data_IF_154490007043
#
_entry.id   IF_154490007043
#
_cell.length_a   1.000
_cell.length_b   1.000
_cell.length_c   1.000
_cell.angle_alpha   90.00
_cell.angle_beta   90.00
_cell.angle_gamma   90.00
#
_symmetry.space_group_name_H-M   'P 1'
#
loop_
_entity.id
_entity.type
_entity.pdbx_description
1 polymer ?
#
# COMPACT_ATOMS: atom_id res chain seq x y z
N UNK A 1 -30.18 12.34 -1.50
CA UNK A 1 -29.12 10.83 -1.53
C UNK A 1 -28.76 10.32 -0.40
N UNK A 2 -29.39 9.56 -0.03
CA UNK A 2 -29.07 8.82 1.44
C UNK A 2 -27.48 7.96 1.50
N UNK A 3 -26.52 8.39 2.03
CA UNK A 3 -25.04 7.99 1.53
C UNK A 3 -25.50 6.58 1.88
N UNK A 4 -25.16 6.00 1.09
CA UNK A 4 -24.79 4.62 1.46
C UNK A 4 -24.02 3.59 2.41
N UNK A 5 -24.22 3.35 3.44
CA UNK A 5 -24.02 2.57 4.50
C UNK A 5 -22.16 2.50 3.78
N UNK A 6 -21.73 2.98 4.72
CA UNK A 6 -20.05 2.35 4.26
C UNK A 6 -20.06 1.06 5.04
N UNK A 7 -19.60 0.20 4.73
CA UNK A 7 -18.68 -1.18 5.05
C UNK A 7 -17.90 -0.85 6.22
N UNK A 8 -17.89 -0.98 7.47
CA UNK A 8 -16.92 -0.70 8.20
C UNK A 8 -15.36 -1.26 8.49
N UNK A 9 -15.96 -3.00 8.15
CA UNK A 9 -15.04 -3.76 7.94
C UNK A 9 -13.95 -3.07 6.84
N UNK A 10 -14.50 -2.62 5.89
CA UNK A 10 -13.60 -2.49 4.41
C UNK A 10 -12.47 -1.28 5.03
N UNK A 11 -13.47 -0.25 5.49
CA UNK A 11 -12.68 1.39 6.65
C UNK A 11 -11.75 0.81 7.22
N UNK A 12 -11.87 0.32 8.49
CA UNK A 12 -10.86 -0.96 9.01
C UNK A 12 -9.61 -1.27 8.04
N UNK A 13 -9.96 -2.06 7.26
CA UNK A 13 -8.87 -3.03 6.60
C UNK A 13 -7.76 -1.98 5.50
N UNK A 14 -8.84 -0.99 5.12
CA UNK A 14 -8.35 0.52 4.64
C UNK A 14 -6.95 0.72 5.71
N UNK A 15 -7.27 1.30 6.95
CA UNK A 15 -6.49 1.37 8.29
C UNK A 15 -5.33 0.75 8.17
N UNK A 16 -5.83 -0.28 8.44
CA UNK A 16 -4.63 -1.95 8.85
C UNK A 16 -3.70 -1.56 7.50
N UNK A 17 -4.30 -1.27 5.86
CA UNK A 17 -2.74 -1.32 5.03
C UNK A 17 -2.41 0.15 5.04
N UNK A 18 -2.32 1.25 5.34
CA UNK A 18 -1.67 2.21 5.49
C UNK A 18 -0.72 1.73 6.63
N UNK A 19 -1.46 1.60 7.83
CA UNK A 19 -0.34 1.05 9.12
C UNK A 19 0.40 0.16 8.70
N UNK A 20 0.19 -0.54 8.00
CA UNK A 20 1.52 -1.95 7.03
C UNK A 20 2.39 -0.53 6.74
N UNK A 21 1.94 0.10 5.29
CA UNK A 21 2.91 0.57 4.65
C UNK A 21 3.72 1.96 5.48
N UNK A 22 3.09 2.34 6.66
CA UNK A 22 3.82 3.35 7.49
C UNK A 22 4.79 2.86 7.93
N UNK A 23 4.68 1.34 9.24
CA UNK A 23 5.57 1.39 9.57
C UNK A 23 6.77 0.47 8.46
N UNK A 24 6.38 -0.11 7.43
CA UNK A 24 7.39 -0.38 6.35
C UNK A 24 8.48 0.58 6.15
N UNK A 25 7.65 1.61 5.52
CA UNK A 25 8.26 3.09 4.86
C UNK A 25 9.55 3.27 6.32
N UNK A 26 9.16 3.16 7.29
CA UNK A 26 9.73 3.62 8.32
C UNK A 26 11.10 2.81 8.40
N UNK A 27 11.44 1.79 8.39
CA UNK A 27 12.04 0.53 8.55
C UNK A 27 12.80 -0.21 7.68
N UNK A 28 12.23 -0.05 6.08
CA UNK A 28 12.56 -0.47 5.06
C UNK A 28 14.21 0.42 4.23
N UNK A 29 14.92 1.42 4.95
CA UNK A 29 16.19 2.12 5.03
C UNK A 29 17.09 0.79 5.83
N UNK A 30 16.86 0.84 7.03
CA UNK A 30 17.29 0.04 7.80
C UNK A 30 17.49 -1.57 7.46
N UNK A 31 16.02 -1.93 7.05
CA UNK A 31 16.16 -3.10 6.27
C UNK A 31 17.57 -3.41 5.10
N UNK A 32 17.28 -2.37 3.73
CA UNK A 32 17.60 -2.49 2.78
C UNK A 32 19.18 -2.22 3.18
N UNK A 33 19.94 -1.24 3.90
CA UNK A 33 21.28 -1.40 4.68
C UNK A 33 22.18 -2.68 5.08
N UNK A 34 20.92 -3.49 5.77
CA UNK A 34 21.34 -5.19 6.55
C UNK A 34 21.75 -5.65 5.44
N UNK A 35 20.24 -6.04 4.53
CA UNK A 35 20.18 -6.79 3.39
C UNK A 35 21.12 -6.69 2.03
N UNK A 36 21.68 -5.28 1.62
CA UNK A 36 21.73 -5.13 0.18
C UNK A 36 23.62 -4.04 0.39
N UNK A 37 23.56 -4.02 1.76
CA UNK A 37 24.80 -2.53 1.93
C UNK A 37 24.22 -1.44 1.99
N UNK A 38 23.17 -1.24 1.63
CA UNK A 38 22.65 0.29 1.30
C UNK A 38 23.63 1.32 2.18
N UNK A 39 24.34 2.42 2.02
CA UNK A 39 25.25 2.98 3.16
C UNK A 39 24.34 4.68 3.41
N UNK A 40 23.62 4.47 4.33
CA UNK A 40 22.82 5.66 4.80
C UNK A 40 22.25 5.51 6.39
N UNK A 41 22.23 4.15 6.72
CA UNK A 41 21.67 4.25 8.31
C UNK A 41 22.63 3.70 8.70
N UNK A 42 22.45 4.32 10.89
CA UNK A 42 23.61 4.18 11.29
C UNK A 42 23.07 2.76 12.13
N UNK A 43 22.98 1.82 11.74
CA UNK A 43 22.88 0.10 11.73
C UNK A 43 23.89 -0.23 12.81
N UNK A 44 23.83 -0.45 14.06
CA UNK A 44 24.44 -1.03 14.60
C UNK A 44 24.59 -2.34 14.24
N UNK A 45 25.91 -2.89 14.73
CA UNK A 45 26.44 -4.35 14.41
C UNK A 45 25.56 -5.44 15.38
N UNK A 46 24.97 -4.78 16.18
CA UNK A 46 24.21 -5.55 17.51
C UNK A 46 22.99 -6.06 16.63
N UNK A 47 22.37 -5.60 15.74
CA UNK A 47 21.30 -5.26 15.24
C UNK A 47 21.56 -6.63 13.99
N UNK A 48 22.47 -6.27 13.10
CA UNK A 48 23.09 -7.37 12.40
C UNK A 48 23.30 -8.77 12.26
N UNK A 49 22.96 -9.49 13.94
CA UNK A 49 23.93 -10.50 14.46
C UNK A 49 22.21 -10.75 15.13
N UNK A 50 21.36 -9.92 15.02
CA UNK A 50 20.53 -10.75 16.07
C UNK A 50 19.07 -11.03 14.87
N UNK A 51 18.79 -12.28 15.91
CA UNK A 51 17.64 -13.12 15.37
C UNK A 51 16.77 -12.86 15.59
N UNK A 52 16.08 -11.75 16.49
CA UNK A 52 14.97 -11.14 16.45
C UNK A 52 14.58 -9.83 15.55
N UNK A 53 15.74 -9.48 15.16
CA UNK A 53 15.47 -8.10 14.40
C UNK A 53 15.64 -8.38 13.05
N UNK A 54 16.17 -9.20 12.79
CA UNK A 54 15.96 -10.29 11.05
C UNK A 54 14.19 -10.57 11.64
N UNK A 55 14.48 -11.98 12.13
CA UNK A 55 12.64 -12.03 12.19
C UNK A 55 11.38 -10.37 11.79
N UNK A 56 11.40 -9.73 13.22
CA UNK A 56 10.98 -8.79 13.19
C UNK A 56 10.73 -8.21 11.73
N UNK A 57 11.88 -7.69 11.14
CA UNK A 57 12.19 -7.00 10.14
C UNK A 57 11.55 -7.48 9.20
N UNK A 58 11.74 -8.83 8.94
CA UNK A 58 11.11 -9.67 7.83
C UNK A 58 9.70 -9.73 7.86
N UNK A 59 9.26 -9.38 8.48
CA UNK A 59 8.16 -10.08 9.26
C UNK A 59 7.06 -8.21 8.58
N UNK A 60 7.54 -7.23 8.89
CA UNK A 60 7.79 -5.94 8.49
C UNK A 60 7.71 -6.03 7.03
N UNK A 61 8.59 -6.26 5.89
CA UNK A 61 8.59 -6.56 4.82
C UNK A 61 7.33 -7.04 3.95
N UNK A 62 6.92 -8.45 4.78
CA UNK A 62 5.42 -9.07 4.28
C UNK A 62 3.92 -7.89 4.71
N UNK A 63 4.71 -7.20 5.55
CA UNK A 63 3.35 -6.49 6.37
C UNK A 63 3.03 -5.40 5.23
N UNK A 64 4.35 -4.45 4.68
CA UNK A 64 4.41 -3.83 3.29
C UNK A 64 3.95 -4.01 2.72
N UNK A 65 4.20 -5.36 1.91
CA UNK A 65 3.72 -5.52 0.85
C UNK A 65 2.29 -6.27 1.05
N UNK A 66 1.90 -6.42 2.03
CA UNK A 66 0.10 -6.73 2.63
C UNK A 66 -0.46 -5.24 2.26
N UNK A 67 -0.07 -4.31 2.67
CA UNK A 67 -0.71 -2.98 2.37
C UNK A 67 -0.30 -2.54 1.18
N UNK A 68 0.12 -2.64 0.22
CA UNK A 68 0.07 -2.16 -0.60
C UNK A 68 -0.82 -3.48 -1.66
N UNK A 69 -0.79 -4.32 -1.64
CA UNK A 69 -1.93 -5.37 -2.05
C UNK A 69 -3.64 -5.15 -2.13
N UNK A 70 -3.21 -4.71 -0.18
CA UNK A 70 -4.83 -4.33 0.19
C UNK A 70 -5.22 -3.13 -0.43
N UNK A 71 -4.68 -2.35 -0.76
CA UNK A 71 -4.47 -0.71 -0.95
C UNK A 71 -5.06 -0.90 -2.54
N UNK A 72 -4.80 -1.52 -3.34
CA UNK A 72 -5.06 -1.95 -5.14
C UNK A 72 -6.11 -2.79 -4.83
N UNK A 73 -6.26 -3.75 -4.32
CA UNK A 73 -7.33 -4.67 -4.16
C UNK A 73 -8.65 -4.19 -4.13
N UNK A 74 -8.47 -3.42 -2.39
CA UNK A 74 -9.78 -2.75 -2.38
C UNK A 74 -10.58 -2.00 -3.72
N UNK A 75 -9.77 -1.09 -4.21
CA UNK A 75 -9.90 -0.49 -5.23
C UNK A 75 -10.23 -0.91 -6.64
N UNK A 76 -10.35 -2.03 -7.06
CA UNK A 76 -10.68 -3.48 -7.96
C UNK A 76 -11.68 -3.81 -7.50
N UNK A 77 -12.20 -4.09 -6.26
CA UNK A 77 -13.09 -5.04 -5.73
C UNK A 77 -14.53 -4.41 -5.74
N UNK A 78 -14.18 -2.68 -5.65
CA UNK A 78 -15.38 -2.21 -5.76
C UNK A 78 -15.51 -1.30 -6.93
N UNK A 79 -14.18 -1.30 -7.82
CA UNK A 79 -14.78 -0.42 -9.16
C UNK A 79 -15.10 -1.40 -10.07
N UNK A 80 -14.30 -2.26 -10.96
CA UNK A 80 -14.66 -2.92 -11.31
C UNK A 80 -16.12 -3.98 -11.52
N UNK A 81 -16.63 -4.39 -10.48
CA UNK A 81 -18.24 -4.97 -10.41
C UNK A 81 -19.29 -3.65 -10.16
N UNK A 82 -18.79 -1.81 -10.07
CA UNK A 82 -19.23 -1.41 -10.35
C UNK A 82 -19.78 -0.90 -11.67
N UNK A 83 -18.84 -0.95 -12.28
CA UNK A 83 -18.34 -0.53 -13.83
C UNK A 83 -19.36 -1.41 -15.07
N UNK A 84 -19.11 -2.73 -14.38
CA UNK A 84 -19.98 -4.01 -14.61
C UNK A 84 -21.26 -3.64 -15.27
N UNK A 85 -21.95 -3.47 -13.97
CA UNK A 85 -23.29 -2.82 -13.27
C UNK A 85 -24.04 -1.46 -14.59
N UNK A 86 -22.80 -0.54 -14.47
CA UNK A 86 -22.98 0.58 -15.51
C UNK A 86 -22.92 0.15 -17.29
N UNK A 87 -22.81 -0.95 -17.55
CA UNK A 87 -23.01 -1.22 -18.68
C UNK A 87 -24.14 -0.97 -19.46
N UNK A 88 -24.41 -0.49 -20.51
CA UNK A 88 -25.45 -0.14 -21.46
C UNK A 88 -25.03 1.67 -22.03
N UNK A 89 -26.08 2.11 -22.50
CA UNK A 89 -26.24 3.40 -23.10
C UNK A 89 -25.63 4.61 -22.38
N UNK A 90 -24.73 5.30 -22.74
CA UNK A 90 -23.59 6.28 -22.17
C UNK A 90 -22.65 5.61 -21.00
N UNK A 91 -22.35 4.39 -21.26
CA UNK A 91 -21.68 3.85 -20.31
C UNK A 91 -20.07 4.58 -20.40
N UNK A 92 -19.37 5.40 -21.54
CA UNK A 92 -18.61 6.07 -21.23
C UNK A 92 -18.53 7.18 -20.82
N UNK A 93 -19.65 8.03 -21.05
CA UNK A 93 -19.49 9.39 -20.72
C UNK A 93 -19.84 9.04 -18.97
N UNK A 94 -20.47 8.25 -18.70
CA UNK A 94 -20.88 7.80 -17.13
C UNK A 94 -19.32 7.62 -16.35
N UNK A 95 -18.04 6.68 -17.11
CA UNK A 95 -17.32 6.40 -16.76
C UNK A 95 -16.24 7.69 -16.62
N UNK A 96 -16.25 8.41 -17.84
CA UNK A 96 -15.47 9.68 -17.79
C UNK A 96 -15.73 10.73 -16.46
N UNK A 97 -17.20 10.65 -16.45
CA UNK A 97 -17.23 11.82 -15.24
C UNK A 97 -16.81 10.94 -14.00
N UNK A 98 -16.94 9.96 -13.59
CA UNK A 98 -16.58 9.11 -12.42
C UNK A 98 -15.15 9.16 -12.16
N UNK A 99 -14.00 8.95 -13.21
CA UNK A 99 -12.81 9.11 -13.38
C UNK A 99 -12.53 10.61 -12.95
N UNK A 100 -13.23 11.51 -13.90
CA UNK A 100 -12.95 12.86 -13.99
C UNK A 100 -12.56 13.15 -12.54
N UNK A 101 -14.24 13.05 -11.84
CA UNK A 101 -13.96 13.32 -10.37
C UNK A 101 -13.25 13.24 -9.36
N UNK A 102 -12.50 11.59 -10.03
CA UNK A 102 -11.27 10.90 -8.87
C UNK A 102 -10.21 11.77 -9.67
N UNK A 103 -9.49 11.97 -10.62
CA UNK A 103 -8.84 12.77 -11.00
C UNK A 103 -8.80 14.32 -10.82
N UNK A 104 -9.59 14.87 -10.21
CA UNK A 104 -9.57 16.54 -9.42
C UNK A 104 -9.20 15.84 -7.75
N UNK A 105 -9.96 15.05 -7.48
CA UNK A 105 -9.50 15.03 -5.83
C UNK A 105 -8.09 14.17 -5.76
N UNK A 106 -7.58 13.36 -6.58
CA UNK A 106 -6.39 12.79 -6.44
C UNK A 106 -5.39 14.12 -6.60
N UNK A 107 -5.27 14.66 -7.80
CA UNK A 107 -4.04 15.20 -8.49
C UNK A 107 -4.71 17.16 -7.63
N UNK A 108 -5.50 17.31 -6.87
CA UNK A 108 -5.85 18.54 -6.37
C UNK A 108 -5.11 18.43 -4.93
N UNK A 109 -5.21 16.97 -4.39
CA UNK A 109 -4.87 16.30 -3.06
C UNK A 109 -3.20 16.88 -3.23
N UNK A 110 -2.49 16.60 -4.38
CA UNK A 110 -1.22 16.09 -4.95
C UNK A 110 -0.77 17.57 -4.97
N UNK A 111 -1.34 18.42 -5.62
CA UNK A 111 -1.33 20.35 -5.65
C UNK A 111 -1.16 20.46 -3.69
N UNK A 112 -2.40 20.91 -3.47
CA UNK A 112 -2.22 21.05 -2.03
C UNK A 112 -1.06 20.65 -0.91
N UNK A 113 -0.60 19.75 -1.36
CA UNK A 113 0.54 19.17 -0.47
C UNK A 113 1.66 19.47 -0.58
N UNK A 114 1.49 19.67 -2.19
CA UNK A 114 3.15 20.42 -2.94
C UNK A 114 3.23 21.28 -2.38
N UNK A 115 2.20 21.99 -2.39
CA UNK A 115 2.23 23.80 -1.61
C UNK A 115 2.54 23.27 -0.46
N UNK A 116 2.01 22.85 0.31
CA UNK A 116 2.04 22.88 1.76
C UNK A 116 3.50 22.19 1.82
N UNK A 117 4.43 21.31 1.28
CA UNK A 117 5.53 20.80 0.78
C UNK A 117 6.55 21.99 0.76
N UNK A 118 6.73 22.64 -0.27
CA UNK A 118 7.04 24.09 -0.58
C UNK A 118 7.26 24.82 0.74
N UNK A 119 6.52 25.42 1.08
CA UNK A 119 6.06 26.42 2.48
C UNK A 119 6.73 26.15 3.29
N UNK A 120 6.63 24.76 4.00
CA UNK A 120 7.64 23.87 4.92
C UNK A 120 8.90 24.00 4.52
N UNK A 121 9.84 23.61 3.36
CA UNK A 121 10.86 23.55 3.01
C UNK A 121 11.57 25.26 3.25
N UNK A 122 10.79 26.32 2.95
CA UNK A 122 11.17 27.35 2.66
C UNK A 122 11.26 27.61 4.32
N UNK A 123 10.32 27.44 5.58
CA UNK A 123 9.98 27.77 6.80
C UNK A 123 11.16 27.33 7.60
N UNK A 124 11.39 25.73 7.44
CA UNK A 124 12.51 24.86 7.94
C UNK A 124 13.34 24.60 7.28
N UNK A 125 13.54 25.13 6.41
CA UNK A 125 15.14 24.62 5.73
C UNK A 125 15.19 23.10 5.44
N UNK A 126 14.15 22.81 5.02
CA UNK A 126 14.37 21.11 4.70
C UNK A 126 15.98 21.03 3.46
N UNK A 127 16.20 20.23 3.66
CA UNK A 127 17.57 19.69 2.86
C UNK A 127 17.05 19.45 1.10
N UNK A 128 18.02 20.35 0.58
CA UNK A 128 17.11 20.85 -0.92
C UNK A 128 17.32 19.93 -1.93
N UNK A 129 17.95 18.59 -1.52
CA UNK A 129 18.03 17.55 -2.40
C UNK A 129 16.41 16.85 -2.82
N UNK A 130 15.55 17.30 -2.89
CA UNK A 130 14.39 16.56 -2.96
C UNK A 130 13.56 17.72 -3.60
N UNK A 131 13.78 19.05 -3.78
CA UNK A 131 13.06 20.01 -4.88
C UNK A 131 13.74 20.59 -5.70
N UNK A 132 15.10 19.92 -6.04
CA UNK A 132 16.07 20.73 -6.97
C UNK A 132 15.65 19.54 -8.47
N UNK A 133 14.31 19.07 -8.52
CA UNK A 133 14.09 17.96 -9.48
C UNK A 133 12.35 17.52 -9.68
N UNK A 134 12.36 17.31 -10.70
CA UNK A 134 10.80 16.94 -10.84
C UNK A 134 10.32 15.25 -9.84
N UNK A 135 11.36 14.69 -9.36
CA UNK A 135 11.30 13.33 -9.17
C UNK A 135 10.47 13.39 -7.75
N UNK A 136 10.25 14.08 -6.98
CA UNK A 136 9.36 14.56 -5.64
C UNK A 136 7.91 14.49 -6.47
N UNK A 137 7.56 14.67 -7.39
CA UNK A 137 6.32 14.81 -8.16
C UNK A 137 6.31 13.46 -8.96
N UNK A 138 7.19 12.64 -9.80
CA UNK A 138 7.51 11.93 -10.50
C UNK A 138 7.46 10.67 -9.40
N UNK A 139 8.43 9.95 -9.36
CA UNK A 139 9.43 8.45 -9.26
C UNK A 139 8.70 8.77 -7.31
N UNK A 140 8.38 9.57 -6.55
CA UNK A 140 8.26 9.77 -4.90
C UNK A 140 6.74 9.43 -4.98
N UNK A 141 6.04 9.81 -5.92
CA UNK A 141 4.45 9.39 -5.81
C UNK A 141 4.25 8.20 -6.60
N UNK A 142 4.92 7.57 -7.09
CA UNK A 142 4.37 6.48 -8.19
C UNK A 142 3.13 5.68 -7.54
N UNK A 143 3.52 5.45 -6.32
CA UNK A 143 2.07 4.21 -5.98
C UNK A 143 0.88 5.31 -6.04
N UNK A 144 0.71 6.40 -6.30
CA UNK A 144 -0.43 7.25 -6.56
C UNK A 144 -0.99 7.79 -7.57
N UNK A 145 0.49 7.57 -8.29
CA UNK A 145 0.17 7.36 -10.05
C UNK A 145 -0.34 6.19 -10.55
N UNK A 146 0.29 5.00 -10.31
CA UNK A 146 0.03 4.04 -10.56
C UNK A 146 -1.93 3.38 -9.81
N UNK A 147 -2.13 3.86 -8.64
CA UNK A 147 -3.63 3.93 -8.61
C UNK A 147 -4.54 5.07 -9.19
N UNK A 148 -3.76 6.12 -9.93
CA UNK A 148 -4.71 6.59 -11.17
C UNK A 148 -4.91 6.18 -12.10
N UNK A 149 -3.93 5.50 -12.58
CA UNK A 149 -3.64 4.61 -13.94
C UNK A 149 -4.76 3.38 -13.56
N UNK A 150 -4.99 2.81 -12.59
CA UNK A 150 -5.63 1.82 -12.11
C UNK A 150 -6.93 1.92 -12.65
N UNK A 151 -7.82 3.08 -11.64
CA UNK A 151 -9.02 3.92 -11.72
C UNK A 151 -8.71 4.56 -13.28
N UNK A 152 -8.55 4.65 -13.91
CA UNK A 152 -8.58 4.61 -15.40
C UNK A 152 -8.75 3.93 -16.42
N UNK A 153 -8.09 2.36 -15.65
CA UNK A 153 -8.00 1.37 -16.67
C UNK A 153 -9.37 0.26 -16.02
N UNK A 154 -10.03 0.60 -15.12
CA UNK A 154 -11.30 0.24 -14.60
C UNK A 154 -12.19 -0.46 -15.22
N UNK A 155 -12.76 0.93 -15.97
CA UNK A 155 -14.05 0.92 -17.07
C UNK A 155 -13.51 -0.50 -18.53
N UNK A 156 -11.94 -0.73 -18.57
CA UNK A 156 -11.57 -1.37 -19.89
C UNK A 156 -11.59 -2.96 -19.20
N UNK A 157 -10.98 -2.88 -18.00
CA UNK A 157 -11.20 -4.25 -17.10
C UNK A 157 -12.56 -4.68 -17.18
N UNK A 158 -13.54 -4.16 -16.83
CA UNK A 158 -15.19 -4.23 -16.79
C UNK A 158 -15.44 -4.81 -18.24
N UNK A 159 -15.01 -4.12 -19.64
CA UNK A 159 -15.77 -4.30 -20.66
C UNK A 159 -14.88 -5.39 -21.00
N UNK A 160 -13.67 -6.33 -20.95
CA UNK A 160 -12.95 -7.07 -21.33
C UNK A 160 -13.36 -8.30 -20.09
N UNK A 161 -13.91 -8.04 -18.42
CA UNK A 161 -14.28 -9.20 -18.47
C UNK A 161 -16.10 -9.80 -18.36
N UNK A 162 -16.34 -8.27 -18.65
CA UNK A 162 -17.89 -8.54 -19.16
C UNK A 162 -18.08 -9.42 -20.46
N UNK A 163 -16.88 -8.94 -21.51
CA UNK A 163 -17.22 -9.63 -22.72
C UNK A 163 -16.54 -11.21 -23.10
N UNK A 164 -15.42 -11.53 -22.04
CA UNK A 164 -14.74 -13.03 -22.10
C UNK A 164 -15.23 -13.19 -20.73
N UNK A 165 -16.25 -13.40 -20.24
CA UNK A 165 -16.68 -14.15 -19.24
C UNK A 165 -15.87 -15.53 -18.47
N UNK A 166 -16.02 -16.54 -19.53
CA UNK A 166 -15.66 -18.48 -19.56
C UNK A 166 -14.10 -18.25 -19.12
N UNK A 167 -13.42 -17.82 -19.79
CA UNK A 167 -11.70 -17.59 -19.73
C UNK A 167 -10.93 -16.47 -19.06
N UNK A 168 -11.95 -15.34 -18.42
CA UNK A 168 -11.21 -14.66 -17.87
C UNK A 168 -10.80 -14.88 -16.52
N UNK A 169 -11.35 -15.61 -15.75
CA UNK A 169 -10.82 -16.20 -14.73
C UNK A 169 -9.58 -17.04 -14.76
N UNK A 170 -9.52 -17.91 -15.66
CA UNK A 170 -8.25 -18.72 -16.42
C UNK A 170 -7.22 -17.95 -16.92
N UNK A 171 -7.70 -17.00 -17.77
CA UNK A 171 -6.44 -16.30 -18.28
C UNK A 171 -6.06 -15.47 -16.76
N UNK A 172 -6.49 -14.85 -15.74
CA UNK A 172 -6.21 -13.89 -15.20
C UNK A 172 -5.16 -15.23 -13.56
N UNK A 173 -5.65 -16.31 -13.31
CA UNK A 173 -4.78 -17.18 -13.04
C UNK A 173 -3.42 -17.18 -13.19
N UNK A 174 -3.76 -17.92 -14.75
CA UNK A 174 -2.34 -17.81 -15.78
C UNK A 174 -1.31 -16.52 -15.83
N UNK A 175 -2.31 -15.69 -16.09
CA UNK A 175 -1.25 -14.55 -15.95
C UNK A 175 -0.39 -13.95 -14.81
N UNK A 176 -0.99 -14.40 -13.54
CA UNK A 176 -0.85 -14.13 -12.06
C UNK A 176 0.46 -15.27 -11.46
N UNK A 177 0.36 -16.76 -12.17
CA UNK A 177 1.27 -17.44 -12.18
C UNK A 177 2.47 -17.03 -12.51
N UNK A 178 2.77 -16.58 -13.96
CA UNK A 178 3.92 -15.82 -14.79
C UNK A 178 4.44 -14.97 -13.85
N UNK A 179 3.31 -14.27 -13.77
CA UNK A 179 4.22 -13.04 -12.81
C UNK A 179 4.88 -13.51 -11.51
N UNK A 180 4.10 -14.07 -10.84
CA UNK A 180 4.92 -14.32 -9.58
C UNK A 180 6.02 -15.49 -9.74
N UNK A 181 6.22 -16.18 -10.66
CA UNK A 181 7.62 -17.02 -11.49
C UNK A 181 8.46 -16.04 -11.83
N UNK A 182 7.52 -14.90 -13.09
CA UNK A 182 9.07 -13.63 -12.98
C UNK A 182 9.39 -13.06 -11.81
N UNK A 183 8.57 -12.79 -10.46
CA UNK A 183 8.98 -11.91 -9.51
C UNK A 183 10.07 -12.64 -8.53
N UNK A 184 9.53 -14.16 -8.60
CA UNK A 184 10.50 -14.91 -8.30
C UNK A 184 12.00 -14.92 -8.71
N UNK A 185 11.99 -15.36 -9.91
CA UNK A 185 13.77 -15.24 -10.68
C UNK A 185 14.00 -14.10 -10.98
N UNK A 186 13.43 -12.82 -10.55
CA UNK A 186 13.93 -11.20 -10.47
C UNK A 186 14.54 -11.51 -8.94
N UNK A 187 14.00 -11.67 -8.21
CA UNK A 187 14.65 -12.01 -6.54
C UNK A 187 15.92 -12.75 -6.46
N UNK A 188 15.50 -14.02 -6.89
CA UNK A 188 16.57 -15.02 -6.77
C UNK A 188 18.00 -14.59 -7.41
N UNK A 189 17.47 -14.24 -8.46
CA UNK A 189 18.37 -14.24 -9.93
C UNK A 189 19.19 -12.72 -10.82
N UNK A 190 17.76 -11.99 -10.20
CA UNK A 190 18.41 -11.06 -10.85
C UNK A 190 17.86 -9.83 -10.60
N UNK A 191 17.58 -9.34 -9.12
CA UNK A 191 17.47 -8.07 -8.49
C UNK A 191 18.57 -6.88 -9.51
N UNK A 192 19.35 -6.80 -10.02
CA UNK A 192 20.06 -5.71 -10.85
C UNK A 192 21.13 -5.10 -9.91
N UNK A 193 21.68 -4.29 -10.04
CA UNK A 193 22.91 -2.60 -9.36
C UNK A 193 21.70 -1.97 -8.45
N UNK A 194 22.29 -1.30 -7.77
CA UNK A 194 21.99 -0.32 -6.73
C UNK A 194 21.10 1.10 -7.11
N UNK A 195 21.59 1.23 -8.23
CA UNK A 195 20.73 2.39 -9.51
C UNK A 195 19.78 2.01 -9.68
N UNK A 196 18.25 1.98 -8.89
CA UNK A 196 16.92 1.78 -9.68
C UNK A 196 16.37 3.09 -10.08
N UNK A 197 16.55 3.84 -11.07
CA UNK A 197 15.84 4.32 -12.03
C UNK A 197 14.04 3.56 -12.60
N UNK A 198 13.29 4.65 -12.73
CA UNK A 198 11.98 4.07 -13.62
C UNK A 198 11.98 3.14 -14.82
N UNK A 199 13.02 3.20 -15.27
CA UNK A 199 12.84 2.31 -16.77
C UNK A 199 13.38 1.30 -16.41
N UNK A 200 14.17 0.78 -15.86
CA UNK A 200 14.29 -0.91 -14.65
C UNK A 200 12.98 -1.54 -14.89
N UNK A 201 12.57 -2.33 -16.37
CA UNK A 201 11.92 -3.12 -16.23
C UNK A 201 11.74 -3.97 -15.23
N UNK A 202 12.40 -4.56 -14.24
CA UNK A 202 12.29 -5.17 -12.64
C UNK A 202 11.77 -4.37 -11.83
N UNK A 203 11.36 -3.12 -12.04
CA UNK A 203 10.52 -1.66 -10.77
C UNK A 203 9.56 -2.18 -11.72
N UNK A 204 9.27 -2.25 -12.86
CA UNK A 204 7.72 -2.46 -13.18
C UNK A 204 7.29 -3.70 -13.01
N UNK A 205 7.55 -4.52 -13.00
CA UNK A 205 6.81 -6.22 -12.44
C UNK A 205 6.29 -5.60 -10.93
N UNK A 206 6.40 -4.75 -10.02
CA UNK A 206 5.53 -4.58 -8.80
C UNK A 206 4.20 -3.88 -9.78
N UNK A 207 4.00 -3.13 -10.47
CA UNK A 207 3.02 -2.78 -10.90
C UNK A 207 2.31 -3.30 -11.75
N UNK A 208 3.23 -4.11 -12.28
CA UNK A 208 2.08 -5.63 -12.96
C UNK A 208 1.53 -6.22 -11.96
N UNK A 209 2.15 -6.94 -10.90
CA UNK A 209 1.91 -7.57 -9.59
C UNK A 209 0.78 -6.99 -9.23
N UNK A 210 0.52 -5.61 -9.16
CA UNK A 210 -0.27 -4.85 -8.28
C UNK A 210 -1.80 -4.74 -9.09
N UNK A 211 -1.50 -4.40 -10.60
CA UNK A 211 -2.29 -4.75 -11.33
C UNK A 211 -3.46 -5.95 -11.79
N UNK A 212 -2.42 -7.15 -11.31
CA UNK A 212 -3.06 -8.14 -11.82
C UNK A 212 -4.40 -9.13 -10.48
N UNK A 213 -3.76 -7.97 -8.91
CA UNK A 213 -3.90 -8.37 -8.04
C UNK A 213 -5.85 -7.17 -7.99
N UNK A 214 -5.81 -6.02 -8.28
CA UNK A 214 -6.22 -5.17 -8.65
C UNK A 214 -7.58 -6.21 -9.97
N UNK A 215 -7.50 -6.60 -11.17
CA UNK A 215 -7.95 -7.23 -11.49
C UNK A 215 -8.96 -8.81 -10.70
N UNK A 216 -8.34 -9.35 -10.21
CA UNK A 216 -8.56 -10.66 -9.81
C UNK A 216 -9.32 -10.36 -8.36
N UNK A 217 -9.39 -8.77 -7.76
CA UNK A 217 -10.08 -8.40 -6.74
C UNK A 217 -11.58 -8.25 -7.40
N UNK A 218 -11.23 -7.54 -8.41
CA UNK A 218 -12.08 -7.29 -9.42
C UNK A 218 -13.62 -8.13 -9.95
N UNK A 219 -12.42 -9.40 -10.20
CA UNK A 219 -13.46 -10.80 -10.44
C UNK A 219 -14.00 -11.04 -9.27
N UNK A 220 -13.49 -11.25 -8.02
CA UNK A 220 -14.02 -11.44 -6.74
C UNK A 220 -15.18 -11.25 -6.47
N UNK A 221 -15.17 -9.45 -6.92
CA UNK A 221 -16.38 -8.59 -6.37
C UNK A 221 -17.55 -9.53 -7.04
N UNK A 222 -17.29 -9.06 -8.50
CA UNK A 222 -18.34 -9.64 -8.96
C UNK A 222 -18.63 -11.18 -8.61
N UNK A 223 -18.09 -11.84 -8.78
CA UNK A 223 -18.58 -13.29 -8.22
C UNK A 223 -18.64 -13.82 -6.72
N UNK A 224 -19.03 -12.61 -6.25
CA UNK A 224 -19.40 -12.95 -4.67
C UNK A 224 -18.53 -13.54 -3.55
N UNK A 225 -17.31 -13.88 -4.53
CA UNK A 225 -16.39 -14.78 -3.71
C UNK A 225 -16.24 -14.44 -2.01
N UNK A 226 -16.36 -13.50 -2.00
CA UNK A 226 -16.70 -13.36 -0.03
C UNK A 226 -17.81 -13.76 0.67
N UNK A 227 -18.58 -14.05 -0.08
CA UNK A 227 -19.72 -15.24 0.29
C UNK A 227 -19.33 -16.79 1.56
N UNK A 228 -17.55 -16.90 1.32
CA UNK A 228 -17.25 -18.54 1.51
C UNK A 228 -15.60 -17.77 2.70
N UNK A 229 -16.36 -17.86 3.78
CA UNK A 229 -15.72 -16.76 4.91
C UNK A 229 -14.55 -17.86 5.42
N UNK A 230 -15.27 -19.31 5.41
CA UNK A 230 -14.24 -20.58 6.03
C UNK A 230 -12.98 -20.35 5.19
N UNK A 231 -12.87 -20.76 3.99
CA UNK A 231 -12.04 -20.93 2.87
C UNK A 231 -10.58 -19.68 3.03
N UNK A 232 -11.48 -18.18 3.10
CA UNK A 232 -10.66 -16.91 3.53
C UNK A 232 -9.85 -17.19 4.56
N UNK A 233 -10.68 -17.36 5.90
CA UNK A 233 -9.70 -17.70 6.90
C UNK A 233 -8.55 -18.45 7.20
N UNK A 234 -8.98 -19.53 5.94
CA UNK A 234 -7.87 -20.90 6.45
C UNK A 234 -6.64 -20.28 4.88
N UNK A 235 -7.33 -19.94 3.87
CA UNK A 235 -5.52 -18.77 3.32
C UNK A 235 -5.50 -18.10 4.29
N UNK A 236 -5.88 -17.13 5.10
CA UNK A 236 -5.19 -16.26 5.68
C UNK A 236 -4.15 -17.05 6.36
N UNK A 237 -5.02 -17.81 7.16
CA UNK A 237 -3.57 -18.54 8.42
C UNK A 237 -2.63 -19.28 7.64
N UNK A 238 -3.37 -19.84 6.59
CA UNK A 238 -2.27 -20.20 5.94
C UNK A 238 -1.23 -19.35 5.41
N UNK A 239 -1.32 -18.18 4.46
CA UNK A 239 -0.26 -17.41 4.38
C UNK A 239 0.10 -16.89 6.02
N UNK A 240 -0.11 -16.55 6.86
CA UNK A 240 0.26 -16.00 8.31
C UNK A 240 1.45 -16.94 8.37
N UNK A 241 0.96 -18.28 8.62
CA UNK A 241 1.96 -19.57 8.93
C UNK A 241 3.08 -19.63 8.38
N UNK A 242 2.76 -19.12 7.10
CA UNK A 242 3.87 -19.19 6.00
C UNK A 242 5.12 -17.72 5.58
N UNK A 243 4.47 -17.13 6.29
CA UNK A 243 5.46 -15.62 7.13
C UNK A 243 5.77 -16.18 7.92
N UNK A 244 5.43 -16.29 8.83
CA UNK A 244 5.89 -16.63 10.25
C UNK A 244 7.12 -17.71 9.95
N UNK A 245 6.79 -18.74 9.08
CA UNK A 245 8.05 -19.88 9.54
C UNK A 245 8.96 -19.37 8.30
N UNK A 246 8.47 -18.61 7.25
CA UNK A 246 9.85 -18.08 6.42
C UNK A 246 10.70 -16.93 7.19
N UNK A 247 10.16 -16.43 7.87
CA UNK A 247 10.86 -15.42 8.81
C UNK A 247 11.85 -15.98 9.63
N UNK A 248 11.22 -16.98 10.45
CA UNK A 248 11.64 -17.76 11.32
C UNK A 248 12.78 -18.40 10.53
N UNK A 249 12.78 -19.40 9.33
CA UNK A 249 14.16 -19.71 8.42
C UNK A 249 15.00 -18.70 8.24
N UNK A 250 14.50 -17.27 8.13
CA UNK A 250 15.57 -16.61 7.61
C UNK A 250 16.50 -16.08 8.84
N UNK A 251 15.75 -16.11 9.83
CA UNK A 251 16.58 -15.40 11.14
C UNK A 251 17.30 -16.28 11.93
N UNK A 252 17.40 -18.01 11.50
CA UNK A 252 17.67 -19.09 11.85
C UNK A 252 19.06 -18.83 11.10
N UNK A 253 18.91 -18.64 9.49
CA UNK A 253 20.26 -18.91 9.27
C UNK A 253 20.96 -17.90 8.97
N UNK A 254 20.41 -16.64 9.69
CA UNK A 254 21.21 -14.67 9.48
C UNK A 254 20.98 -14.48 8.62
N UNK A 255 20.44 -14.37 7.46
CA UNK A 255 20.28 -14.40 6.21
C UNK A 255 19.42 -13.45 6.05
N UNK A 256 20.05 -12.05 6.12
CA UNK A 256 19.04 -10.64 5.80
C UNK A 256 18.98 -10.57 4.09
N UNK A 257 19.87 -10.99 3.52
CA UNK A 257 19.60 -11.61 2.30
C UNK A 257 18.67 -12.19 1.74
N UNK A 258 18.70 -13.34 2.50
CA UNK A 258 17.45 -14.51 1.65
C UNK A 258 15.46 -13.81 2.41
N UNK A 259 15.72 -12.98 3.80
CA UNK A 259 14.40 -12.43 4.19
C UNK A 259 14.30 -10.84 3.32
N UNK A 260 14.94 -10.35 2.40
CA UNK A 260 14.61 -9.67 1.45
C UNK A 260 14.05 -9.89 0.17
N UNK A 261 15.02 -11.21 -0.41
CA UNK A 261 14.09 -12.17 -1.54
C UNK A 261 12.89 -12.43 -1.40
N UNK A 262 12.88 -13.44 -0.32
CA UNK A 262 11.48 -14.01 -0.14
C UNK A 262 10.55 -13.06 -0.09
N UNK A 263 10.81 -11.21 0.81
CA UNK A 263 9.73 -10.44 0.12
C UNK A 263 9.80 -9.49 -0.53
N UNK A 264 10.33 -9.74 -1.86
CA UNK A 264 10.44 -8.80 -2.95
C UNK A 264 10.00 -7.71 -3.23
N UNK A 265 10.44 -6.44 -2.76
CA UNK A 265 10.24 -5.39 -3.63
C UNK A 265 8.32 -5.43 -2.66
N UNK A 266 7.72 -5.86 -2.20
CA UNK A 266 6.45 -5.89 -2.07
C UNK A 266 5.56 -6.73 -2.79
N UNK A 267 5.95 -7.44 -3.25
CA UNK A 267 5.62 -8.30 -3.87
C UNK A 267 5.26 -9.86 -3.94
N UNK A 268 5.71 -9.66 -2.86
CA UNK A 268 5.23 -11.65 -2.09
C UNK A 268 4.02 -11.90 -2.06
N UNK A 269 4.05 -13.38 -2.61
CA UNK A 269 2.70 -14.25 -2.70
C UNK A 269 2.41 -14.41 -1.61
N UNK A 270 2.82 -14.86 -0.53
CA UNK A 270 2.19 -14.80 0.71
C UNK A 270 1.22 -13.58 1.26
N UNK A 271 2.53 -12.64 1.13
CA UNK A 271 0.88 -11.18 1.32
C UNK A 271 -0.01 -10.83 0.40
N UNK A 272 0.49 -11.08 -0.83
CA UNK A 272 -0.98 -11.05 -1.89
C UNK A 272 -2.28 -12.25 -1.78
N UNK A 273 -1.63 -13.41 -1.43
CA UNK A 273 -2.70 -14.21 -0.90
C UNK A 273 -3.69 -13.78 0.89
N UNK A 274 -2.38 -13.63 1.77
CA UNK A 274 -3.33 -12.46 2.97
C UNK A 274 -4.05 -11.46 2.44
N UNK A 275 -3.55 -10.69 1.95
CA UNK A 275 -4.33 -9.27 1.28
C UNK A 275 -5.63 -9.97 0.61
N UNK A 276 -5.41 -10.91 -0.13
CA UNK A 276 -7.10 -11.10 -1.06
C UNK A 276 -7.84 -12.11 -0.04
N UNK A 277 -7.57 -12.47 0.91
CA UNK A 277 -8.22 -13.33 1.84
C UNK A 277 -8.58 -12.33 2.42
N UNK A 278 -8.05 -11.56 3.58
CA UNK A 278 -8.50 -10.43 4.25
C UNK A 278 -9.39 -9.33 4.05
N UNK A 279 -9.37 -9.21 2.60
CA UNK A 279 -10.26 -8.01 1.78
C UNK A 279 -11.54 -9.05 1.79
N UNK A 280 -11.73 -10.66 1.04
CA UNK A 280 -12.67 -11.41 1.27
C UNK A 280 -13.28 -11.29 2.42
N UNK A 281 -12.69 -11.32 3.88
CA UNK A 281 -13.25 -11.56 5.16
C UNK A 281 -13.77 -10.18 5.52
N UNK A 282 -13.44 -9.38 5.12
CA UNK A 282 -13.97 -7.85 5.62
C UNK A 282 -15.20 -7.60 4.43
N UNK A 283 -15.36 -8.07 3.16
CA UNK A 283 -16.11 -7.95 2.54
C UNK A 283 -17.03 -9.23 2.88
N UNK A 284 -17.35 -10.05 3.72
CA UNK A 284 -18.20 -10.55 4.01
C UNK A 284 -19.29 -10.01 4.63
N UNK A 285 -21.03 -10.32 4.64
CA UNK A 285 -21.88 -9.46 4.82
C UNK A 285 -21.79 -9.05 6.27
N UNK A 286 -21.99 -7.64 6.96
CA UNK A 286 -22.54 -6.94 8.18
C UNK A 286 -23.00 -7.43 9.09
N UNK A 287 -22.96 -7.11 10.55
CA UNK A 287 -23.89 -7.07 11.12
C UNK A 287 -23.70 -5.44 11.33
N UNK A 288 -25.28 -4.74 11.09
CA UNK A 288 -25.61 -3.54 10.98
C UNK A 288 -24.93 -2.96 12.76
N UNK A 289 -23.85 -2.50 12.91
CA UNK A 289 -23.56 -1.60 13.92
C UNK A 289 -22.88 -0.35 13.51
N UNK A 290 -24.08 0.76 13.22
CA UNK A 290 -23.81 2.21 12.58
C UNK A 290 -23.33 3.37 13.96
N UNK A 291 -23.50 2.81 15.31
CA UNK A 291 -23.30 4.24 16.02
C UNK A 291 -22.62 4.20 16.76
N UNK A 292 -21.28 3.56 16.91
CA UNK A 292 -20.32 3.68 17.35
C UNK A 292 -19.24 4.67 17.10
N UNK A 293 -19.03 5.53 18.19
CA UNK A 293 -17.86 6.62 17.85
C UNK A 293 -16.66 6.31 17.19
N UNK A 294 -16.21 4.92 17.56
CA UNK A 294 -14.97 4.22 16.70
C UNK A 294 -15.24 4.50 15.18
N UNK A 295 -16.47 3.96 14.71
CA UNK A 295 -17.33 3.48 13.16
C UNK A 295 -16.86 5.23 12.26
N UNK A 296 -17.37 6.18 13.28
CA UNK A 296 -16.87 7.45 12.94
C UNK A 296 -15.40 7.77 12.77
N UNK A 297 -14.69 7.95 13.82
CA UNK A 297 -12.89 7.70 13.73
C UNK A 297 -12.58 6.95 12.08
N UNK A 298 -12.88 5.84 12.50
CA UNK A 298 -12.22 4.76 11.51
C UNK A 298 -12.75 5.08 10.01
N UNK A 299 -14.12 6.00 9.71
CA UNK A 299 -14.64 6.16 8.40
C UNK A 299 -13.56 7.94 8.31
N UNK A 300 -13.16 8.48 9.39
CA UNK A 300 -12.68 9.74 9.43
C UNK A 300 -10.85 9.27 8.54
N UNK A 301 -10.23 8.11 9.19
CA UNK A 301 -9.35 8.41 9.23
C UNK A 301 -9.08 7.11 7.52
N UNK A 302 -9.97 6.78 7.16
CA UNK A 302 -10.34 5.88 5.99
C UNK A 302 -10.41 6.84 5.02
N UNK A 303 -10.44 7.93 5.30
CA UNK A 303 -11.06 9.00 4.12
C UNK A 303 -9.39 9.82 3.99
N UNK A 304 -8.87 9.63 4.74
CA UNK A 304 -7.45 10.97 4.70
C UNK A 304 -5.86 9.64 3.98
N UNK A 305 -6.20 8.67 4.22
CA UNK A 305 -5.47 7.51 3.53
C UNK A 305 -4.53 8.27 2.03
N UNK A 306 -5.14 8.93 1.45
CA UNK A 306 -4.37 9.21 0.25
C UNK A 306 -3.72 10.11 0.21
N UNK A 307 -3.94 11.13 1.49
CA UNK A 307 -3.46 12.35 1.86
C UNK A 307 -2.15 12.10 2.43
N UNK A 308 -2.09 10.83 3.72
CA UNK A 308 -1.40 9.88 4.36
C UNK A 308 -0.16 9.72 3.46
N UNK A 309 -0.52 8.91 2.22
CA UNK A 309 0.65 8.32 1.47
C UNK A 309 1.40 9.81 0.51
N UNK A 310 0.59 10.59 -0.14
CA UNK A 310 0.96 12.18 -0.89
C UNK A 310 1.93 12.74 0.74
N UNK A 311 1.77 13.21 1.38
CA UNK A 311 2.53 13.41 2.37
C UNK A 311 3.84 12.58 2.95
N UNK A 312 3.63 11.59 3.39
CA UNK A 312 4.76 10.66 3.78
C UNK A 312 6.04 10.54 2.78
N UNK A 313 5.49 10.54 1.24
CA UNK A 313 6.00 10.35 0.35
C UNK A 313 7.17 11.90 0.01
N UNK A 314 6.04 12.58 0.18
CA UNK A 314 6.63 14.18 0.09
C UNK A 314 7.77 14.40 1.55
N UNK A 315 7.32 14.41 2.50
CA UNK A 315 8.25 15.03 3.54
C UNK A 315 8.67 13.67 4.28
N UNK A 316 9.17 12.54 3.47
CA UNK A 316 10.07 11.36 3.94
C UNK A 316 11.61 12.39 4.77
N UNK A 317 11.90 12.93 3.80
CA UNK A 317 13.14 13.68 4.19
C UNK A 317 12.74 14.91 6.15
N UNK A 318 11.72 14.94 6.00
CA UNK A 318 11.20 15.97 7.01
C UNK A 318 11.45 14.86 8.12
N UNK A 319 10.23 13.42 8.10
CA UNK A 319 10.52 12.48 9.10
C UNK A 319 11.92 11.79 8.97
N UNK A 320 12.48 11.74 8.33
CA UNK A 320 13.75 11.33 8.46
C UNK A 320 14.62 11.94 9.40
N UNK A 321 14.88 12.86 9.21
CA UNK A 321 15.94 14.46 10.31
C UNK A 321 14.55 14.42 11.72
N UNK A 322 13.94 13.65 11.86
CA UNK A 322 13.28 13.63 13.48
C UNK A 322 13.28 12.72 13.80
N UNK A 323 13.58 11.34 13.09
CA UNK A 323 13.23 10.20 13.37
C UNK A 323 14.57 9.54 13.67
N UNK A 324 15.49 9.80 12.57
CA UNK A 324 16.85 8.94 12.39
C UNK A 324 17.62 9.32 13.75
N UNK A 325 17.63 10.49 14.59
CA UNK A 325 18.59 10.78 15.46
C UNK A 325 17.95 10.14 17.00
N UNK A 326 17.02 9.42 16.63
CA UNK A 326 15.99 9.17 17.92
C UNK A 326 16.32 8.02 17.73
N UNK A 327 16.26 6.97 16.74
CA UNK A 327 16.68 5.92 16.40
C UNK A 327 17.76 5.53 16.12
N UNK A 328 19.05 6.18 16.03
CA UNK A 328 20.14 6.51 16.10
C UNK A 328 20.84 6.42 17.28
N UNK A 329 19.94 7.18 18.78
CA UNK A 329 20.62 7.44 19.56
C UNK A 329 20.48 6.25 20.47
N UNK A 330 19.44 5.00 20.40
CA UNK A 330 18.84 4.48 21.02
C UNK A 330 19.43 2.68 20.70
N UNK A 331 20.12 3.25 19.31
CA UNK A 331 21.09 1.79 18.50
C UNK A 331 22.14 1.13 19.76
N UNK A 332 21.45 1.05 21.15
CA UNK A 332 23.05 0.01 22.14
C UNK A 332 22.69 -1.22 21.41
N UNK A 333 23.89 -2.21 21.60
CA UNK A 333 24.23 -3.46 21.75
C UNK A 333 23.28 -3.66 22.55
N UNK A 334 22.39 -4.92 21.59
CA UNK A 334 21.77 -5.91 23.27
C UNK A 334 20.25 -6.41 22.37
N UNK A 335 19.67 -6.89 23.09
CA UNK A 335 17.60 -7.86 23.07
C UNK A 335 17.13 -6.17 23.11
N UNK A 336 16.76 -5.98 24.53
CA UNK A 336 16.09 -5.08 25.19
C UNK A 336 16.12 -3.64 24.51
N UNK A 337 17.53 -3.03 24.17
CA UNK A 337 17.14 -1.81 22.82
C UNK A 337 17.13 -1.98 21.52
N UNK A 338 17.24 -2.94 21.43
CA UNK A 338 16.17 -3.33 19.72
C UNK A 338 14.67 -3.31 20.15
N UNK A 339 13.98 -4.28 20.84
CA UNK A 339 12.68 -4.36 21.49
C UNK A 339 12.14 -2.69 21.48
N UNK A 340 12.62 -2.09 22.47
CA UNK A 340 12.61 -0.99 23.04
C UNK A 340 12.34 0.10 21.88
N UNK A 341 13.06 0.30 20.55
CA UNK A 341 13.34 0.72 19.70
C UNK A 341 12.16 0.58 18.47
N UNK A 342 12.17 -0.66 18.45
CA UNK A 342 10.70 -1.20 17.67
C UNK A 342 9.54 -0.77 18.02
N UNK A 343 9.43 -1.00 19.19
CA UNK A 343 7.64 -0.88 20.04
C UNK A 343 7.45 1.18 19.82
N UNK A 344 9.16 2.00 20.03
CA UNK A 344 8.75 3.24 20.36
C UNK A 344 8.74 3.61 18.46
N UNK A 345 9.45 3.45 17.63
CA UNK A 345 9.51 3.88 16.29
C UNK A 345 7.94 3.44 15.82
N UNK A 346 7.40 2.36 15.55
CA UNK A 346 5.97 1.84 15.29
C UNK A 346 5.49 2.69 15.77
N UNK A 347 4.99 2.78 17.60
CA UNK A 347 4.43 3.80 18.06
C UNK A 347 3.95 5.02 17.41
N UNK A 348 5.32 6.04 17.54
CA UNK A 348 5.19 6.94 16.84
C UNK A 348 5.26 7.27 15.22
N UNK A 349 5.44 6.01 14.58
CA UNK A 349 4.72 6.11 13.09
C UNK A 349 3.61 5.98 12.80
N UNK A 350 2.88 5.26 14.07
CA UNK A 350 1.42 5.20 14.20
C UNK A 350 0.57 6.88 14.36
N UNK A 351 1.30 7.35 15.48
CA UNK A 351 0.84 8.24 15.68
C UNK A 351 0.94 9.45 14.48
N UNK A 352 2.24 9.42 13.55
CA UNK A 352 1.98 10.21 12.32
C UNK A 352 1.44 10.16 11.66
N UNK A 353 0.70 8.56 11.28
CA UNK A 353 -0.04 7.96 10.14
C UNK A 353 -1.63 8.95 10.96
N UNK A 354 -1.69 8.60 11.86
CA UNK A 354 -3.24 9.16 12.23
C UNK A 354 -3.14 10.78 12.21
N UNK A 355 -2.20 11.75 12.94
CA UNK A 355 -2.04 13.31 11.70
C UNK A 355 -2.24 13.49 10.90
N UNK A 356 -1.13 12.59 9.71
CA UNK A 356 -1.42 12.81 8.38
C UNK A 356 -2.89 12.40 8.01
N UNK A 357 -2.93 11.28 8.32
CA UNK A 357 -4.90 10.80 7.76
C UNK A 357 -5.86 11.85 8.38
N UNK A 358 -5.66 12.83 9.37
CA UNK A 358 -6.46 13.60 9.79
C UNK A 358 -6.29 14.85 9.07
N UNK A 359 -4.70 15.32 8.98
CA UNK A 359 -5.02 16.25 7.90
C UNK A 359 -5.46 16.09 6.27
N UNK A 360 -5.17 14.78 6.17
CA UNK A 360 -5.71 14.52 4.34
C UNK A 360 -7.27 14.34 4.77
N UNK A 361 -7.61 14.26 5.55
CA UNK A 361 -9.11 14.23 5.67
C UNK A 361 -9.67 15.29 5.46
N UNK A 362 -9.18 16.63 6.23
CA UNK A 362 -9.41 17.41 6.11
C UNK A 362 -9.55 18.66 4.87
N UNK A 363 -8.62 18.42 3.83
CA UNK A 363 -8.26 18.36 2.28
C UNK A 363 -9.21 17.76 2.22
N UNK A 364 -9.30 16.70 1.87
CA UNK A 364 -10.09 16.06 0.66
C UNK A 364 -11.48 16.33 0.86
N UNK A 365 -12.15 16.76 1.81
CA UNK A 365 -13.43 16.72 1.77
C UNK A 365 -14.09 17.94 1.09
N UNK A 366 -13.43 19.40 1.11
CA UNK A 366 -13.64 20.26 0.72
C UNK A 366 -13.35 19.98 -0.86
N UNK A 367 -12.89 18.90 -1.63
CA UNK A 367 -12.29 18.88 -2.71
C UNK A 367 -12.99 17.72 -3.39
N UNK A 368 -13.75 17.20 -2.66
CA UNK A 368 -15.24 16.08 -3.07
C UNK A 368 -16.19 17.17 -3.47
N UNK A 369 -16.65 18.09 -2.58
CA UNK A 369 -17.36 18.73 -2.78
C UNK A 369 -17.44 19.86 -4.22
N UNK A 370 -16.11 20.53 -4.18
CA UNK A 370 -15.53 20.78 -5.26
C UNK A 370 -15.92 20.11 -6.53
N UNK A 371 -15.45 19.15 -6.92
CA UNK A 371 -15.16 18.41 -7.48
C UNK A 371 -16.97 17.90 -8.34
N UNK A 372 -17.62 17.27 -7.49
CA UNK A 372 -19.32 17.21 -6.94
C UNK A 372 -19.58 18.17 -8.15
N UNK A 373 -19.76 19.34 -7.89
CA UNK A 373 -20.43 20.45 -8.36
C UNK A 373 -19.80 20.75 -9.73
N UNK A 374 -18.71 20.92 -10.02
CA UNK A 374 -17.99 21.20 -11.35
C UNK A 374 -17.89 20.12 -12.55
N UNK A 375 -18.62 18.80 -12.60
CA UNK A 375 -19.17 18.22 -13.12
C UNK A 375 -20.74 17.27 -12.81
N UNK A 376 -21.51 18.24 -12.42
CA UNK A 376 -23.09 18.34 -13.24
C UNK A 376 -23.38 19.39 -13.64
N UNK A 377 -22.59 20.81 -13.77
CA UNK A 377 -22.61 21.12 -15.28
C UNK A 377 -21.97 20.36 -16.03
#
# INVERSE_FOLDING_TARGET
MNPKARNLNIELLRCVAIFSIAIFHTFVPYFNALAYGAFSAGVSIGMKNSFIALFCMGLINFLGSLGNFIFYMISGFFLIPHAIKELGAGFWIKQIRSIGRRCIVIVGSVIVFAILTIFLHFVCRMPSAKLNGIRWLGSDLEFIWLYLIFCVLSPFVALLQSKWKRGWAAFLACVLVLTFLCNAFIAFFSQGGVNHALDGWRKLMSAVTYLWGFCLAGLAGEKGWSKNRKRSREIFLICLFSALISTFICALAQSWKMAGDLSFKSTSLISFGAALSLLLLSASKEKKNSEFKAAKAITFFANGILGFYIFQSMLTSFWHLLIFPVINSLSLPGFFPFVALFIFASLLTLIYTLILSAIGSWVRRPLLAAGSRLLKS
#
